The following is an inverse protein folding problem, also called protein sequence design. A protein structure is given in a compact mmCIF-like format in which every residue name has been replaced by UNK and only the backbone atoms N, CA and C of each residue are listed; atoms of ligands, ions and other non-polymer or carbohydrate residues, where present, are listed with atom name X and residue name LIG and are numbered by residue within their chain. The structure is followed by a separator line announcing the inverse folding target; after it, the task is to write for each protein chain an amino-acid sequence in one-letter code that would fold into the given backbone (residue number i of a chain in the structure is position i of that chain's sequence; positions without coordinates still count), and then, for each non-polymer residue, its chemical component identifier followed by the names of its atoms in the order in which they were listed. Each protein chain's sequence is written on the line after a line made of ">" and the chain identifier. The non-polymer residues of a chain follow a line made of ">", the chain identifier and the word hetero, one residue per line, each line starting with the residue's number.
data_IF_474358192819
#
_entry.id   IF_474358192819
#
_cell.length_a   1.000
_cell.length_b   1.000
_cell.length_c   1.000
_cell.angle_alpha   90.00
_cell.angle_beta   90.00
_cell.angle_gamma   90.00
#
_symmetry.space_group_name_H-M   'P 1'
#
loop_
_entity.id
_entity.type
_entity.pdbx_description
1 polymer ?
#
# COMPACT_ATOMS: atom_id res chain seq x y z
N UNK A 1 -17.70 -3.08 30.33
CA UNK A 1 -17.00 -3.23 29.00
C UNK A 1 -16.53 -4.76 28.66
N UNK A 2 -16.69 -5.17 27.26
CA UNK A 2 -16.34 -5.87 26.79
C UNK A 2 -15.44 -5.75 25.05
N UNK A 3 -14.32 -6.35 25.19
CA UNK A 3 -13.69 -6.47 23.43
C UNK A 3 -13.67 -7.76 22.89
N UNK A 4 -13.99 -7.86 21.81
CA UNK A 4 -14.17 -8.90 21.25
C UNK A 4 -14.41 -8.93 19.78
N UNK A 5 -14.23 -9.93 18.94
CA UNK A 5 -14.98 -10.39 17.86
C UNK A 5 -16.11 -9.80 17.73
N UNK A 6 -16.60 -9.36 16.87
CA UNK A 6 -18.16 -9.29 16.05
C UNK A 6 -18.92 -10.53 15.69
N UNK A 7 -20.11 -10.67 15.63
CA UNK A 7 -21.16 -11.44 15.20
C UNK A 7 -21.94 -10.63 14.03
N UNK A 8 -22.17 -11.88 13.04
CA UNK A 8 -22.69 -11.47 11.71
C UNK A 8 -23.86 -10.35 12.47
N UNK A 9 -25.04 -11.02 12.72
CA UNK A 9 -25.93 -10.06 13.67
C UNK A 9 -25.66 -9.16 13.79
N UNK A 10 -24.60 -8.83 13.96
CA UNK A 10 -24.23 -7.08 14.52
C UNK A 10 -23.64 -6.07 13.31
N UNK A 11 -23.58 -6.50 12.05
CA UNK A 11 -23.37 -5.99 11.27
C UNK A 11 -23.49 -4.71 10.43
N UNK A 12 -24.78 -4.56 10.52
CA UNK A 12 -25.68 -3.36 10.50
C UNK A 12 -25.04 -2.32 11.72
N UNK A 13 -25.38 -2.65 13.06
CA UNK A 13 -25.25 -1.67 14.13
C UNK A 13 -23.72 -1.10 13.79
N UNK A 14 -22.87 -2.10 13.45
CA UNK A 14 -21.41 -1.79 13.22
C UNK A 14 -21.40 -0.48 11.79
N UNK A 15 -21.83 -0.96 10.90
CA UNK A 15 -22.46 0.40 9.53
C UNK A 15 -23.02 1.13 10.21
N UNK A 16 -23.72 1.23 11.25
CA UNK A 16 -24.18 2.42 11.27
C UNK A 16 -23.65 3.52 11.96
N UNK A 17 -22.78 2.35 13.45
CA UNK A 17 -21.93 3.19 14.08
C UNK A 17 -21.18 3.59 13.22
N UNK A 18 -20.32 3.06 12.19
CA UNK A 18 -19.37 4.05 11.13
C UNK A 18 -19.82 5.01 10.38
N UNK A 19 -21.04 5.04 10.56
CA UNK A 19 -21.76 6.42 9.71
C UNK A 19 -22.00 7.50 10.34
N UNK A 20 -22.47 7.17 11.44
CA UNK A 20 -22.34 8.15 12.60
C UNK A 20 -21.26 8.77 12.90
N UNK A 21 -20.08 8.08 12.67
CA UNK A 21 -19.18 8.77 12.99
C UNK A 21 -17.93 9.48 11.48
N UNK A 22 -18.06 9.02 10.66
CA UNK A 22 -17.74 9.42 9.45
C UNK A 22 -18.87 10.37 8.87
N UNK A 23 -19.54 9.48 7.74
CA UNK A 23 -20.53 10.24 6.91
C UNK A 23 -21.44 9.16 6.11
N UNK A 24 -22.78 9.86 6.65
CA UNK A 24 -24.00 8.84 6.22
C UNK A 24 -23.89 8.51 4.50
N UNK A 25 -23.67 9.84 3.91
CA UNK A 25 -23.82 9.19 2.10
C UNK A 25 -22.77 8.16 2.08
N UNK A 26 -21.37 7.92 3.12
CA UNK A 26 -20.43 6.61 2.43
C UNK A 26 -20.64 5.34 3.12
N UNK A 27 -21.88 5.26 3.48
CA UNK A 27 -22.91 3.68 3.89
C UNK A 27 -22.65 2.94 2.50
N UNK A 28 -22.96 2.98 1.65
CA UNK A 28 -22.45 2.30 0.38
C UNK A 28 -21.01 1.56 0.28
N UNK A 29 -19.64 2.20 0.77
CA UNK A 29 -18.80 2.13 0.24
C UNK A 29 -18.05 1.35 1.71
N UNK A 30 -18.88 1.56 2.61
CA UNK A 30 -18.54 1.03 4.19
C UNK A 30 -19.23 -0.71 4.06
N UNK A 31 -20.77 -0.79 3.66
CA UNK A 31 -21.28 -1.82 3.72
C UNK A 31 -20.58 -3.00 2.61
N UNK A 32 -20.37 -2.10 1.99
CA UNK A 32 -19.21 -2.88 0.79
C UNK A 32 -17.72 -3.79 1.42
N UNK A 33 -17.41 -3.14 2.30
CA UNK A 33 -16.19 -3.78 2.98
C UNK A 33 -16.42 -4.65 3.64
N UNK A 34 -17.87 -4.44 4.13
CA UNK A 34 -18.16 -6.13 4.83
C UNK A 34 -19.00 -6.97 4.11
N UNK A 35 -19.58 -6.89 2.88
CA UNK A 35 -20.65 -7.70 2.63
C UNK A 35 -20.22 -8.26 1.02
N UNK A 36 -19.17 -7.52 0.47
CA UNK A 36 -18.52 -7.58 -0.55
C UNK A 36 -16.92 -7.96 -0.47
N UNK A 37 -15.90 -8.04 0.40
CA UNK A 37 -14.44 -7.38 0.76
C UNK A 37 -14.44 -9.67 1.15
N UNK A 38 -14.48 -10.11 -0.24
CA UNK A 38 -13.85 -11.67 -0.69
C UNK A 38 -12.88 -12.66 1.08
N UNK A 39 -12.24 -11.78 1.60
CA UNK A 39 -11.34 -11.91 2.44
C UNK A 39 -12.15 -12.01 4.19
N UNK A 40 -13.08 -11.04 4.06
CA UNK A 40 -13.95 -10.73 5.30
C UNK A 40 -14.28 -12.24 5.94
N UNK A 41 -13.66 -12.03 7.64
CA UNK A 41 -14.66 -12.91 8.63
C UNK A 41 -15.00 -11.86 9.45
N UNK A 42 -15.99 -12.50 10.05
CA UNK A 42 -16.51 -11.92 11.46
C UNK A 42 -14.96 -11.21 12.83
N UNK A 43 -14.68 -12.30 12.84
CA UNK A 43 -13.14 -12.70 13.62
C UNK A 43 -12.18 -11.15 13.41
N UNK A 44 -12.01 -10.46 12.11
CA UNK A 44 -11.62 -9.34 11.43
C UNK A 44 -12.25 -8.19 11.99
N UNK A 45 -13.42 -8.25 12.66
CA UNK A 45 -14.33 -6.63 12.84
C UNK A 45 -14.35 -7.13 14.50
N UNK A 46 -13.16 -5.63 15.03
CA UNK A 46 -13.11 -5.99 16.76
C UNK A 46 -14.16 -4.91 17.25
N UNK A 47 -14.94 -5.49 18.12
CA UNK A 47 -15.70 -4.18 18.77
C UNK A 47 -15.47 -4.02 20.38
N UNK A 48 -16.14 -3.00 20.35
CA UNK A 48 -16.21 -2.73 22.28
C UNK A 48 -17.85 -2.48 22.55
N UNK A 49 -17.86 -3.45 23.54
CA UNK A 49 -19.60 -3.34 23.65
C UNK A 49 -19.59 -2.59 25.36
N UNK A 50 -20.28 -1.82 25.28
CA UNK A 50 -20.79 -1.32 26.71
C UNK A 50 -22.00 -1.09 27.03
N UNK A 51 -22.55 -1.88 28.08
CA UNK A 51 -24.10 -2.21 28.57
C UNK A 51 -24.89 -2.69 27.41
N UNK A 52 -23.89 -3.29 26.47
CA UNK A 52 -25.35 -4.13 25.28
C UNK A 52 -24.83 -3.36 24.02
N UNK A 53 -24.27 -2.26 23.95
CA UNK A 53 -24.26 -1.53 23.27
C UNK A 53 -22.93 -1.58 22.50
N UNK A 54 -22.49 -1.47 20.32
CA UNK A 54 -21.68 -1.68 20.35
C UNK A 54 -20.86 -0.07 20.32
N UNK A 55 -19.80 0.25 21.41
CA UNK A 55 -19.66 1.73 21.13
C UNK A 55 -18.18 2.60 20.66
N UNK A 56 -17.60 1.28 19.52
CA UNK A 56 -16.30 1.56 18.84
C UNK A 56 -15.51 0.24 18.40
N UNK A 57 -15.35 0.43 17.45
CA UNK A 57 -15.23 -0.65 16.22
C UNK A 57 -13.64 -0.33 15.74
N UNK A 58 -12.95 -1.33 15.47
CA UNK A 58 -11.53 -1.24 14.46
C UNK A 58 -12.13 -2.58 13.49
N UNK A 59 -11.71 -2.59 12.05
CA UNK A 59 -11.64 -3.95 11.51
C UNK A 59 -10.26 -4.01 11.14
N UNK A 60 -9.65 -5.23 10.94
CA UNK A 60 -8.36 -5.75 10.69
C UNK A 60 -8.68 -6.39 9.30
N UNK A 61 -8.63 -5.45 8.02
CA UNK A 61 -8.21 -6.06 6.41
C UNK A 61 -7.33 -7.29 6.64
N UNK A 62 -7.41 -8.73 5.87
CA UNK A 62 -6.81 -9.52 5.43
C UNK A 62 -6.33 -9.37 4.23
N UNK A 63 -4.71 -8.88 4.02
CA UNK A 63 -4.57 -8.85 2.85
C UNK A 63 -2.73 -9.28 2.56
N UNK A 64 -2.24 -9.20 1.44
CA UNK A 64 -0.82 -9.81 1.41
C UNK A 64 -0.43 -8.88 0.02
N UNK A 65 0.46 -8.49 0.42
CA UNK A 65 1.88 -7.61 -0.26
C UNK A 65 2.89 -8.25 -0.66
N UNK A 66 3.40 -7.43 -1.84
CA UNK A 66 5.23 -7.86 -1.98
C UNK A 66 6.31 -7.06 -1.66
N UNK A 67 7.13 -8.08 -1.17
CA UNK A 67 8.24 -7.37 -1.00
C UNK A 67 9.32 -8.30 -1.80
N UNK A 68 9.77 -7.38 -3.02
CA UNK A 68 10.28 -7.95 -3.76
C UNK A 68 9.36 -9.39 -4.31
N UNK A 69 10.06 -10.75 -4.50
CA UNK A 69 9.60 -11.54 -4.97
C UNK A 69 8.93 -11.88 -3.56
N UNK A 70 9.09 -11.41 -2.60
CA UNK A 70 8.42 -12.41 -0.93
C UNK A 70 6.80 -11.54 -1.15
N UNK A 71 5.69 -12.75 -0.52
CA UNK A 71 4.79 -12.39 -0.36
C UNK A 71 4.35 -12.10 1.30
N UNK A 72 4.14 -11.12 1.80
CA UNK A 72 4.25 -10.45 3.16
C UNK A 72 2.69 -10.32 3.70
N UNK A 73 1.65 -11.40 4.59
CA UNK A 73 0.89 -10.87 5.21
C UNK A 73 0.62 -9.67 5.84
N UNK A 74 -0.56 -8.83 5.48
CA UNK A 74 -0.70 -7.23 5.72
C UNK A 74 -2.00 -7.47 6.36
N UNK A 75 -1.87 -6.95 7.67
CA UNK A 75 -2.89 -6.49 8.26
C UNK A 75 -3.73 -4.89 8.26
N UNK A 76 -4.70 -4.84 7.26
CA UNK A 76 -5.26 -3.26 7.13
C UNK A 76 -6.04 -2.96 8.10
N UNK A 77 -5.97 -1.69 8.92
CA UNK A 77 -6.55 -1.70 9.96
C UNK A 77 -7.49 -0.49 9.41
N UNK A 78 -8.58 -0.46 9.77
CA UNK A 78 -9.28 0.58 8.75
C UNK A 78 -11.00 0.58 9.52
N UNK A 79 -11.61 1.27 9.33
CA UNK A 79 -13.04 1.57 9.75
C UNK A 79 -13.15 1.83 11.55
N UNK A 80 -11.97 2.47 11.95
CA UNK A 80 -11.30 3.08 13.33
C UNK A 80 -12.66 4.36 13.62
N UNK A 81 -13.45 3.62 14.38
CA UNK A 81 -14.42 4.65 14.95
C UNK A 81 -14.94 4.49 16.21
N UNK A 82 -15.32 5.59 16.80
CA UNK A 82 -15.74 5.28 18.24
C UNK A 82 -17.15 6.67 18.49
N UNK A 83 -18.36 5.88 19.02
CA UNK A 83 -19.11 6.71 19.07
C UNK A 83 -19.05 8.37 19.71
N UNK A 84 -19.27 9.66 19.13
CA UNK A 84 -18.97 11.11 19.87
C UNK A 84 -19.24 10.79 21.84
N UNK A 85 -20.34 10.38 21.98
CA UNK A 85 -20.44 10.13 23.14
C UNK A 85 -20.00 9.50 24.40
N UNK A 86 -18.87 8.71 23.19
CA UNK A 86 -18.44 7.42 24.06
C UNK A 86 -16.48 7.90 23.94
N UNK A 87 -16.29 8.96 23.25
CA UNK A 87 -14.81 9.29 23.11
C UNK A 87 -13.84 9.78 24.43
N UNK A 88 -12.79 9.64 24.24
CA UNK A 88 -11.97 10.35 25.38
C UNK A 88 -11.45 9.05 26.67
N UNK A 89 -12.55 8.16 26.61
CA UNK A 89 -12.68 7.15 27.69
C UNK A 89 -11.37 5.62 27.35
N UNK A 90 -10.77 5.82 26.70
CA UNK A 90 -10.01 4.68 26.22
C UNK A 90 -10.18 3.44 25.62
N UNK A 91 -11.39 3.56 24.61
CA UNK A 91 -12.11 2.64 23.88
C UNK A 91 -11.19 2.12 22.82
N UNK A 92 -10.93 3.36 22.07
CA UNK A 92 -10.15 3.17 20.47
C UNK A 92 -9.23 2.58 20.87
N UNK A 93 -8.33 3.03 22.06
CA UNK A 93 -6.81 2.38 22.75
C UNK A 93 -6.60 1.02 22.91
N UNK A 94 -8.15 0.82 23.52
CA UNK A 94 -8.17 -0.45 23.97
C UNK A 94 -8.23 -1.46 22.71
N UNK A 95 -9.02 -1.29 21.82
CA UNK A 95 -9.15 -1.95 20.59
C UNK A 95 -8.06 -2.31 19.73
N UNK A 96 -7.26 -1.15 19.73
CA UNK A 96 -6.02 -0.89 19.29
C UNK A 96 -4.49 -1.74 19.71
N UNK A 97 -4.78 -2.25 20.95
CA UNK A 97 -4.54 -3.09 21.77
C UNK A 97 -4.63 -4.50 21.53
N UNK A 98 -6.48 -4.77 21.31
CA UNK A 98 -6.89 -6.15 21.24
C UNK A 98 -6.40 -6.37 19.36
N UNK A 99 -6.64 -5.31 18.52
CA UNK A 99 -6.14 -5.57 17.13
C UNK A 99 -4.49 -5.50 16.94
N UNK A 100 -3.64 -5.70 17.79
CA UNK A 100 -2.06 -5.88 17.70
C UNK A 100 -2.03 -7.77 18.14
N UNK A 101 -2.81 -7.82 18.91
CA UNK A 101 -2.55 -8.88 19.67
C UNK A 101 -3.61 -10.31 18.52
N UNK A 102 -4.83 -9.59 18.20
CA UNK A 102 -5.29 -10.43 17.05
C UNK A 102 -4.38 -10.61 15.87
N UNK A 103 -3.69 -9.63 15.59
CA UNK A 103 -2.76 -9.56 14.24
C UNK A 103 -1.40 -10.81 14.68
N UNK A 104 -0.96 -10.67 15.70
CA UNK A 104 0.34 -11.65 16.73
C UNK A 104 0.10 -12.88 16.40
N UNK A 105 -1.70 -12.95 16.64
CA UNK A 105 -2.07 -14.49 16.77
C UNK A 105 -2.49 -15.06 15.68
N UNK A 106 -2.78 -14.16 14.33
CA UNK A 106 -3.43 -14.88 13.36
C UNK A 106 -1.97 -14.84 12.16
N UNK A 107 -1.32 -14.31 12.73
CA UNK A 107 0.95 -14.50 11.97
C UNK A 107 0.37 -13.45 10.87
N UNK A 108 0.36 -12.27 10.97
CA UNK A 108 0.53 -10.69 10.26
C UNK A 108 1.96 -10.74 10.84
N UNK A 109 2.79 -10.61 9.51
CA UNK A 109 4.01 -9.99 9.66
C UNK A 109 3.73 -8.26 9.72
N UNK A 110 2.96 -7.69 8.62
CA UNK A 110 3.12 -5.91 8.73
C UNK A 110 1.70 -5.78 9.43
N UNK A 111 1.56 -4.45 9.56
CA UNK A 111 -0.29 -4.45 9.58
C UNK A 111 0.35 -2.40 9.04
N UNK A 112 -0.69 -2.11 7.89
CA UNK A 112 -0.76 -0.55 7.37
C UNK A 112 -2.46 0.02 7.81
N UNK A 113 -2.07 1.53 8.37
CA UNK A 113 -3.31 2.16 8.31
C UNK A 113 -3.05 3.38 7.68
N UNK A 114 -3.62 4.42 7.18
CA UNK A 114 -4.02 5.57 6.31
C UNK A 114 -4.64 6.34 7.55
N UNK A 115 -4.15 7.51 7.84
CA UNK A 115 -4.52 8.50 8.82
C UNK A 115 -4.08 9.98 8.74
N UNK A 116 -4.73 10.93 9.05
CA UNK A 116 -4.33 12.66 9.03
C UNK A 116 -4.11 12.21 10.57
N UNK A 117 -4.60 11.65 11.67
CA UNK A 117 -4.15 11.91 13.31
C UNK A 117 -2.35 10.76 13.59
N UNK A 118 -1.52 10.89 12.77
CA UNK A 118 -0.55 9.81 13.24
C UNK A 118 -0.23 9.52 14.64
N UNK A 119 -0.30 10.55 15.37
CA UNK A 119 0.40 10.85 16.99
C UNK A 119 -0.32 9.58 18.20
N UNK A 120 -1.91 9.76 17.39
CA UNK A 120 -2.34 8.35 18.01
C UNK A 120 -2.00 7.14 18.11
N UNK A 121 -1.74 6.72 16.84
CA UNK A 121 -1.14 5.35 16.44
C UNK A 121 -0.15 5.07 16.49
N UNK A 122 1.14 6.47 16.28
CA UNK A 122 2.41 6.36 16.67
C UNK A 122 2.58 5.49 17.93
N UNK A 123 2.12 5.66 19.40
CA UNK A 123 1.94 5.33 20.06
C UNK A 123 1.83 3.85 20.29
N UNK A 124 1.00 3.23 19.91
CA UNK A 124 1.17 1.64 19.19
C UNK A 124 2.25 0.98 18.32
N UNK A 125 3.57 1.83 18.17
CA UNK A 125 4.26 1.58 16.81
C UNK A 125 4.35 1.50 15.38
N UNK A 126 3.00 2.01 15.32
CA UNK A 126 2.88 2.58 13.43
C UNK A 126 4.00 4.08 13.23
N UNK A 127 4.94 3.63 12.15
CA UNK A 127 5.28 4.21 11.81
C UNK A 127 4.91 5.15 10.48
N UNK A 128 5.10 6.46 10.11
CA UNK A 128 5.20 7.00 8.91
C UNK A 128 5.41 6.56 7.83
N UNK A 129 5.36 6.54 6.91
CA UNK A 129 5.83 6.03 5.63
C UNK A 129 5.35 6.82 4.39
N UNK A 130 6.76 7.29 3.65
CA UNK A 130 6.37 8.68 2.21
C UNK A 130 5.72 8.06 0.95
N UNK A 131 4.40 8.38 0.45
CA UNK A 131 3.95 8.59 -0.65
C UNK A 131 4.43 9.70 -1.60
N UNK A 132 4.85 9.31 -2.89
CA UNK A 132 5.14 10.23 -3.59
C UNK A 132 3.64 10.59 -4.31
N UNK A 133 3.21 11.58 -4.44
CA UNK A 133 2.28 12.40 -5.56
C UNK A 133 2.79 13.26 -6.40
N UNK A 134 1.96 13.27 -7.91
CA UNK A 134 2.80 14.42 -8.85
C UNK A 134 1.32 15.13 -8.58
N UNK A 135 1.85 16.35 -9.40
CA UNK A 135 0.60 17.11 -9.88
C UNK A 135 1.38 17.80 -10.98
N UNK A 136 0.14 17.97 -11.96
CA UNK A 136 0.70 18.66 -13.49
C UNK A 136 0.09 19.61 -13.74
N UNK A 137 0.68 21.38 -13.76
CA UNK A 137 -0.21 22.17 -14.20
C UNK A 137 -0.16 22.23 -16.23
N UNK A 138 -1.89 21.83 -16.16
CA UNK A 138 -2.23 21.47 -17.68
C UNK A 138 -1.78 23.27 -18.47
N UNK A 139 -1.06 23.03 -19.61
CA UNK A 139 -1.58 24.58 -20.35
C UNK A 139 -2.37 24.50 -21.29
N UNK A 140 -1.73 25.26 -22.76
CA UNK A 140 -2.47 25.34 -23.65
C UNK A 140 -2.82 24.01 -24.15
N UNK A 141 -4.61 23.90 -24.85
CA UNK A 141 -4.90 22.44 -25.34
C UNK A 141 -4.29 21.98 -25.90
N UNK A 142 -3.72 20.92 -26.61
CA UNK A 142 -3.32 20.14 -27.38
C UNK A 142 -4.26 19.20 -27.97
N UNK A 143 -3.68 19.66 -29.41
CA UNK A 143 -4.35 17.84 -30.18
C UNK A 143 -3.72 17.02 -30.66
N UNK A 144 -3.59 15.68 -30.20
CA UNK A 144 -3.00 14.36 -30.34
C UNK A 144 -3.32 13.50 -31.47
N UNK A 145 -2.22 12.92 -31.86
CA UNK A 145 -1.99 12.22 -33.83
C UNK A 145 -2.96 10.63 -33.05
N UNK A 146 -3.92 10.21 -33.71
CA UNK A 146 -4.80 8.91 -34.08
C UNK A 146 -3.99 8.32 -33.39
N UNK A 147 -3.85 7.03 -32.32
CA UNK A 147 -3.46 6.33 -32.26
C UNK A 147 -3.94 4.83 -32.33
N UNK A 148 -2.87 4.02 -33.38
CA UNK A 148 -3.72 2.65 -33.36
C UNK A 148 -3.93 1.68 -31.91
N UNK A 149 -4.34 2.35 -30.84
CA UNK A 149 -4.59 1.61 -29.50
C UNK A 149 -5.73 2.51 -29.28
N UNK A 150 -7.05 2.12 -29.68
CA UNK A 150 -7.90 2.84 -29.00
C UNK A 150 -8.18 3.04 -27.27
N UNK A 151 -8.53 3.55 -26.94
CA UNK A 151 -9.05 3.91 -25.61
C UNK A 151 -10.53 3.74 -25.21
N UNK A 152 -11.14 3.76 -24.34
CA UNK A 152 -12.77 3.17 -23.68
C UNK A 152 -12.47 2.89 -22.37
N UNK A 153 -13.88 3.30 -22.11
CA UNK A 153 -14.25 2.81 -20.85
C UNK A 153 -14.31 1.05 -20.57
N UNK A 154 -13.97 1.13 -19.51
CA UNK A 154 -13.79 -0.65 -18.84
C UNK A 154 -14.95 -0.97 -18.81
N UNK A 155 -15.28 -2.34 -19.42
CA UNK A 155 -15.84 -3.22 -19.13
C UNK A 155 -15.96 -4.44 -17.80
N UNK A 156 -16.17 -4.89 -16.81
CA UNK A 156 -16.17 -5.65 -16.01
C UNK A 156 -16.05 -6.53 -16.35
N UNK A 157 -17.24 -6.91 -17.38
CA UNK A 157 -17.30 -8.54 -17.96
C UNK A 157 -16.44 -9.55 -18.61
N UNK A 158 -15.84 -8.49 -19.79
CA UNK A 158 -15.14 -8.28 -20.79
C UNK A 158 -13.56 -7.97 -20.22
N UNK A 159 -13.22 -7.55 -19.27
CA UNK A 159 -11.64 -6.69 -19.78
C UNK A 159 -11.08 -7.01 -18.33
N UNK A 160 -11.72 -7.58 -17.07
CA UNK A 160 -11.27 -8.05 -15.56
C UNK A 160 -9.95 -9.00 -15.62
N UNK A 161 -9.94 -10.16 -16.58
CA UNK A 161 -9.11 -10.98 -16.69
C UNK A 161 -7.61 -10.24 -17.55
N UNK A 162 -7.84 -9.52 -18.08
CA UNK A 162 -6.60 -8.87 -18.87
C UNK A 162 -6.32 -7.93 -18.05
N UNK A 163 -6.46 -7.26 -17.31
CA UNK A 163 -6.66 -5.95 -16.16
C UNK A 163 -6.07 -6.67 -15.31
N UNK A 164 -6.05 -8.00 -14.93
CA UNK A 164 -5.74 -8.89 -13.94
C UNK A 164 -4.48 -8.99 -13.89
N UNK A 165 -4.15 -9.72 -15.15
CA UNK A 165 -2.56 -9.88 -15.63
C UNK A 165 -1.90 -8.49 -15.75
N UNK A 166 -2.41 -7.45 -16.24
CA UNK A 166 -1.21 -6.02 -16.57
C UNK A 166 -1.30 -5.92 -15.27
N UNK A 167 -2.10 -6.05 -14.11
CA UNK A 167 -1.78 -5.43 -12.97
C UNK A 167 -0.67 -6.64 -12.40
N UNK A 168 -0.60 -7.71 -12.24
CA UNK A 168 0.26 -8.38 -11.89
C UNK A 168 1.62 -8.37 -12.81
N UNK A 169 1.86 -8.28 -13.76
CA UNK A 169 3.00 -8.27 -14.60
C UNK A 169 3.57 -6.92 -14.11
N UNK A 170 2.71 -5.83 -13.53
CA UNK A 170 2.97 -4.16 -13.92
C UNK A 170 3.97 -4.61 -12.68
N UNK A 171 3.25 -4.34 -11.31
CA UNK A 171 3.92 -4.72 -9.78
C UNK A 171 4.44 -5.56 -9.36
N UNK A 172 5.12 -6.75 -10.39
CA UNK A 172 6.32 -8.03 -9.61
C UNK A 172 7.82 -7.06 -9.30
N UNK A 173 7.55 -6.20 -9.82
CA UNK A 173 8.91 -5.41 -9.27
C UNK A 173 8.83 -4.23 -8.44
N UNK A 174 7.53 -4.55 -7.71
CA UNK A 174 7.24 -2.85 -6.86
C UNK A 174 6.98 -3.72 -5.42
N UNK A 175 7.48 -2.97 -4.29
CA UNK A 175 6.98 -3.73 -2.85
C UNK A 175 6.03 -2.64 -2.55
N UNK A 176 5.31 -3.57 -1.95
CA UNK A 176 3.79 -2.98 -0.80
C UNK A 176 2.59 -2.40 -1.77
N UNK A 177 2.85 -3.33 -3.37
CA UNK A 177 1.50 -3.46 -3.54
C UNK A 177 0.78 -5.00 -3.55
N UNK A 178 -0.75 -4.74 -3.40
CA UNK A 178 -1.42 -6.00 -3.20
C UNK A 178 -1.42 -7.02 -3.62
N UNK A 179 -1.13 -8.43 -3.08
CA UNK A 179 -1.80 -9.53 -3.83
C UNK A 179 -2.86 -9.19 -4.69
N UNK A 180 -3.64 -9.71 -5.53
CA UNK A 180 -5.10 -9.39 -5.36
C UNK A 180 -5.57 -10.68 -6.40
N UNK A 181 -6.04 -11.35 -5.65
CA UNK A 181 -6.52 -13.00 -6.21
C UNK A 181 -7.82 -12.39 -7.27
N UNK A 182 -8.06 -13.64 -7.11
CA UNK A 182 -8.94 -13.90 -8.34
C UNK A 182 -10.53 -13.78 -8.04
N UNK A 183 -10.75 -14.07 -6.83
CA UNK A 183 -11.66 -13.39 -5.79
C UNK A 183 -11.95 -12.33 -5.50
N UNK A 184 -10.56 -11.30 -5.20
CA UNK A 184 -10.02 -10.17 -5.11
C UNK A 184 -11.07 -9.36 -6.05
N UNK A 185 -10.25 -9.87 -7.33
CA UNK A 185 -11.09 -8.91 -8.05
C UNK A 185 -12.57 -9.10 -8.26
N UNK A 186 -12.98 -10.15 -8.56
CA UNK A 186 -14.19 -10.55 -8.76
C UNK A 186 -15.43 -9.64 -7.73
N UNK A 187 -14.84 -10.18 -6.36
CA UNK A 187 -15.78 -9.57 -5.17
C UNK A 187 -15.53 -8.35 -4.45
N UNK A 188 -14.13 -8.12 -4.65
CA UNK A 188 -13.70 -6.92 -3.61
C UNK A 188 -13.69 -5.68 -4.59
N UNK A 189 -12.66 -5.38 -5.46
CA UNK A 189 -12.56 -4.77 -6.39
C UNK A 189 -13.55 -4.38 -7.20
N UNK A 190 -14.26 -4.94 -7.91
CA UNK A 190 -15.64 -4.89 -8.61
C UNK A 190 -16.66 -4.28 -7.77
N UNK A 191 -16.74 -4.59 -6.62
CA UNK A 191 -17.97 -3.33 -5.55
C UNK A 191 -17.53 -2.61 -5.12
N UNK A 192 -16.33 -2.09 -5.28
CA UNK A 192 -15.58 -0.83 -4.69
C UNK A 192 -16.02 0.42 -5.38
N UNK A 193 -16.62 1.16 -4.72
CA UNK A 193 -17.48 2.23 -4.85
C UNK A 193 -16.39 3.55 -5.57
N UNK A 194 -16.43 3.68 -6.86
CA UNK A 194 -15.81 4.65 -7.28
C UNK A 194 -13.97 4.07 -7.87
N UNK A 195 -13.87 3.20 -7.50
CA UNK A 195 -12.64 2.41 -7.68
C UNK A 195 -12.00 1.87 -8.50
N UNK A 196 -13.39 0.98 -9.50
CA UNK A 196 -13.03 0.51 -10.68
C UNK A 196 -12.38 0.90 -11.76
N UNK A 197 -11.36 0.20 -12.75
CA UNK A 197 -10.81 1.33 -13.96
C UNK A 197 -11.95 1.85 -14.80
N UNK A 198 -11.33 3.20 -14.82
CA UNK A 198 -12.89 3.83 -16.10
C UNK A 198 -11.61 3.69 -17.30
N UNK A 199 -10.67 3.21 -17.87
CA UNK A 199 -10.17 3.60 -19.12
C UNK A 199 -9.30 2.09 -19.25
N UNK A 200 -9.40 1.84 -20.57
CA UNK A 200 -8.26 0.76 -21.17
C UNK A 200 -7.84 1.26 -22.69
N UNK A 201 -6.85 1.04 -23.19
CA UNK A 201 -6.21 0.79 -24.25
C UNK A 201 -6.08 -0.35 -24.55
N UNK A 202 -7.02 -0.67 -25.92
CA UNK A 202 -7.31 -1.95 -26.42
C UNK A 202 -6.69 -2.03 -28.06
N UNK A 203 -6.02 -3.16 -28.66
CA UNK A 203 -5.88 -3.07 -30.23
C UNK A 203 -6.00 -4.66 -30.30
N UNK A 204 -7.27 -4.94 -31.53
CA UNK A 204 -8.02 -6.12 -31.99
C UNK A 204 -8.07 -6.95 -30.90
N UNK A 205 -8.74 -6.72 -29.70
CA UNK A 205 -9.08 -7.65 -28.61
C UNK A 205 -7.73 -7.94 -27.68
N UNK A 206 -7.05 -7.22 -27.96
CA UNK A 206 -5.74 -7.06 -26.61
C UNK A 206 -5.61 -6.18 -25.74
N UNK A 207 -5.79 -5.65 -24.60
CA UNK A 207 -5.95 -4.41 -23.82
C UNK A 207 -3.89 -4.37 -23.57
N UNK A 208 -3.19 -3.09 -24.04
CA UNK A 208 -1.99 -3.37 -23.54
C UNK A 208 -1.92 -2.31 -22.24
N UNK A 209 -2.63 -1.76 -21.72
CA UNK A 209 -2.65 -0.55 -20.64
C UNK A 209 -4.12 -0.51 -19.80
N UNK A 210 -4.31 0.10 -18.35
CA UNK A 210 -5.39 0.53 -18.48
C UNK A 210 -5.07 1.51 -17.24
N UNK A 211 -6.45 2.15 -16.90
CA UNK A 211 -6.32 3.55 -15.74
C UNK A 211 -7.42 3.44 -15.14
N UNK A 212 -7.16 3.33 -13.63
CA UNK A 212 -8.17 3.99 -12.80
C UNK A 212 -7.75 5.22 -12.50
N UNK A 213 -9.04 6.07 -13.59
CA UNK A 213 -8.86 7.94 -13.61
C UNK A 213 -10.44 8.11 -13.68
N UNK A 214 -10.28 9.38 -12.71
CA UNK A 214 -11.89 9.88 -13.30
C UNK A 214 -11.68 11.12 -12.07
N UNK A 215 -13.05 11.75 -12.04
CA UNK A 215 -13.01 13.27 -11.43
C UNK A 215 -14.00 13.19 -10.12
N UNK A 216 -13.18 14.18 -9.05
CA UNK A 216 -13.45 13.96 -7.56
C UNK A 216 -15.60 14.32 -7.67
N UNK A 217 -15.93 14.88 -8.86
CA UNK A 217 -17.00 15.11 -8.97
C UNK A 217 -18.00 14.08 -9.95
N UNK A 218 -17.13 12.59 -10.03
CA UNK A 218 -17.91 11.80 -10.99
C UNK A 218 -17.99 10.61 -9.35
N UNK A 219 -17.76 11.06 -7.99
CA UNK A 219 -17.95 9.86 -7.19
C UNK A 219 -19.29 9.79 -6.09
N UNK A 220 -19.85 9.96 -6.80
CA UNK A 220 -21.31 9.83 -6.33
C UNK A 220 -21.21 8.60 -4.47
N UNK A 221 -21.12 9.41 -3.65
CA UNK A 221 -21.76 8.17 -2.31
C UNK A 221 -20.14 8.42 -1.71
N UNK A 222 -19.13 9.23 -1.86
CA UNK A 222 -17.46 9.29 -1.42
C UNK A 222 -17.82 10.11 -0.60
N UNK A 223 -16.93 10.20 0.41
CA UNK A 223 -16.67 11.07 1.86
C UNK A 223 -16.45 12.24 0.97
N UNK A 224 -16.68 13.46 1.28
CA UNK A 224 -16.03 15.02 0.82
C UNK A 224 -14.78 15.27 1.27
N UNK A 225 -14.22 14.26 2.49
CA UNK A 225 -13.28 14.55 3.09
C UNK A 225 -12.02 13.43 2.43
N UNK A 226 -12.24 12.36 2.26
CA UNK A 226 -11.77 11.66 1.39
C UNK A 226 -11.70 11.99 -0.08
N UNK A 227 -12.61 12.48 -0.93
CA UNK A 227 -12.53 13.05 -2.29
C UNK A 227 -11.94 14.25 -2.33
N UNK A 228 -11.35 14.68 -1.59
CA UNK A 228 -10.45 16.30 -1.12
C UNK A 228 -8.77 15.03 -1.53
N UNK A 229 -8.84 14.01 -0.97
CA UNK A 229 -7.19 13.91 -1.43
C UNK A 229 -7.31 12.23 -1.95
N UNK A 230 -8.38 11.99 -2.95
CA UNK A 230 -8.22 11.37 -3.97
C UNK A 230 -7.76 12.42 -5.50
N UNK A 231 -6.62 11.31 -6.02
CA UNK A 231 -6.16 12.38 -7.21
C UNK A 231 -7.14 11.88 -8.45
N UNK A 232 -6.80 12.52 -9.26
CA UNK A 232 -7.35 11.90 -10.97
C UNK A 232 -7.29 10.82 -11.30
N UNK A 233 -5.48 10.10 -11.21
CA UNK A 233 -4.92 8.91 -11.70
C UNK A 233 -4.82 8.74 -10.19
N UNK A 234 -5.70 7.55 -9.98
CA UNK A 234 -4.94 6.54 -8.79
C UNK A 234 -4.34 5.39 -8.69
N UNK A 235 -4.87 4.24 -9.81
CA UNK A 235 -3.80 3.46 -10.22
C UNK A 235 -3.70 3.31 -11.85
N UNK A 236 -2.19 2.67 -12.26
CA UNK A 236 -2.53 2.49 -14.09
C UNK A 236 -1.15 1.20 -14.07
N UNK A 237 -1.57 0.92 -14.89
CA UNK A 237 -0.96 -0.45 -15.13
C UNK A 237 -0.67 -0.51 -17.00
N UNK A 238 0.68 -1.31 -17.64
CA UNK A 238 0.49 -1.34 -18.81
C UNK A 238 1.66 -2.82 -18.83
N UNK A 239 1.31 -3.55 -19.89
CA UNK A 239 2.38 -4.37 -20.35
C UNK A 239 3.02 -3.67 -21.33
N UNK A 240 5.15 -4.00 -20.39
CA UNK A 240 5.59 -3.43 -21.35
C UNK A 240 6.34 -3.94 -22.85
N UNK A 241 5.42 -4.89 -23.46
CA UNK A 241 5.87 -5.06 -24.77
C UNK A 241 4.67 -4.49 -25.61
N UNK A 242 3.53 -3.03 -24.87
CA UNK A 242 3.02 -2.34 -25.46
C UNK A 242 3.20 -0.85 -25.72
N UNK A 243 4.38 -1.00 -25.17
CA UNK A 243 4.71 1.05 -25.00
C UNK A 243 3.38 1.37 -25.44
N UNK A 244 2.79 1.74 -26.43
CA UNK A 244 2.03 2.54 -27.04
C UNK A 244 0.83 2.87 -26.72
N UNK A 245 0.50 1.37 -25.93
CA UNK A 245 -0.79 1.62 -25.14
C UNK A 245 -0.78 2.93 -23.94
N UNK A 246 -0.03 2.76 -23.35
CA UNK A 246 0.32 3.38 -22.13
C UNK A 246 0.48 5.21 -22.81
N UNK A 247 1.24 5.06 -24.13
CA UNK A 247 0.91 6.22 -24.65
C UNK A 247 -0.56 6.92 -25.15
N UNK A 248 -1.03 6.18 -25.31
CA UNK A 248 -2.99 6.32 -26.05
C UNK A 248 -3.38 6.29 -25.03
N UNK A 249 -2.78 5.60 -23.74
CA UNK A 249 -3.77 6.44 -22.27
C UNK A 249 -3.50 7.87 -22.14
N UNK A 250 -2.11 7.76 -22.17
CA UNK A 250 -1.98 9.14 -21.94
C UNK A 250 -2.45 10.34 -22.67
N UNK A 251 -2.17 10.36 -24.01
CA UNK A 251 -3.11 11.16 -24.39
C UNK A 251 -4.55 11.29 -24.21
N UNK A 252 -5.38 9.86 -24.10
CA UNK A 252 -6.57 10.06 -23.64
C UNK A 252 -6.97 10.95 -22.27
N UNK A 253 -6.24 10.14 -21.37
CA UNK A 253 -6.35 11.12 -19.91
C UNK A 253 -5.63 12.60 -20.16
N UNK A 254 -5.09 13.15 -20.80
CA UNK A 254 -4.71 14.96 -21.09
C UNK A 254 -5.81 15.36 -22.00
N UNK A 255 -6.52 14.36 -23.01
CA UNK A 255 -7.69 15.08 -23.50
C UNK A 255 -8.93 14.82 -22.63
N UNK A 256 -9.01 14.32 -22.10
CA UNK A 256 -9.96 14.33 -20.92
C UNK A 256 -10.45 15.57 -20.34
N UNK A 257 -9.13 15.78 -19.44
CA UNK A 257 -8.14 16.88 -19.10
C UNK A 257 -9.09 17.40 -19.50
N UNK A 258 -8.45 18.03 -20.78
CA UNK A 258 -8.76 19.80 -21.42
C UNK A 258 -10.24 19.68 -22.08
N UNK A 259 -10.95 18.30 -22.02
CA UNK A 259 -12.54 18.73 -22.48
C UNK A 259 -13.41 19.30 -21.35
N UNK A 260 -13.05 19.10 -20.18
CA UNK A 260 -13.66 19.64 -18.93
C UNK A 260 -13.06 20.93 -18.19
N UNK A 261 -12.04 21.42 -19.36
CA UNK A 261 -11.50 22.74 -19.22
C UNK A 261 -10.41 22.63 -17.59
N UNK A 262 -10.11 21.81 -17.36
CA UNK A 262 -9.50 21.52 -16.19
C UNK A 262 -7.93 21.96 -16.11
N UNK A 263 -7.19 22.33 -14.99
CA UNK A 263 -6.44 23.04 -15.14
C UNK A 263 -5.06 21.78 -14.21
N UNK A 264 -5.39 20.93 -13.50
CA UNK A 264 -4.31 19.84 -12.67
C UNK A 264 -4.84 18.62 -13.20
N UNK A 265 -4.14 18.08 -13.01
CA UNK A 265 -3.72 16.60 -12.98
C UNK A 265 -3.28 16.67 -11.97
N UNK A 266 -3.50 15.20 -11.34
CA UNK A 266 -2.83 14.76 -10.11
C UNK A 266 -2.78 13.44 -9.96
N UNK A 267 -1.61 12.75 -9.54
CA UNK A 267 -1.78 11.39 -9.24
C UNK A 267 -0.45 10.49 -7.97
N UNK A 268 -1.14 9.83 -7.72
CA UNK A 268 0.11 8.60 -6.98
C UNK A 268 0.84 8.17 -7.84
N UNK A 269 2.24 8.33 -8.16
CA UNK A 269 3.10 7.52 -9.09
C UNK A 269 4.39 8.37 -8.75
N UNK A 270 4.97 6.84 -8.94
CA UNK A 270 6.96 7.10 -8.69
C UNK A 270 7.06 7.73 -9.86
N UNK A 271 8.11 9.05 -9.25
CA UNK A 271 8.57 9.84 -10.00
C UNK A 271 9.40 9.25 -11.60
N UNK A 272 9.87 7.98 -11.54
CA UNK A 272 10.62 7.48 -12.92
C UNK A 272 9.89 6.53 -13.33
N UNK A 273 8.09 6.59 -12.77
CA UNK A 273 7.40 6.08 -13.46
C UNK A 273 7.05 6.53 -15.42
N UNK A 274 7.00 5.01 -16.30
CA UNK A 274 6.72 5.82 -17.55
C UNK A 274 5.60 6.70 -18.17
N UNK A 275 4.57 6.72 -17.70
CA UNK A 275 3.59 7.61 -17.63
C UNK A 275 3.85 9.28 -17.10
N UNK A 276 4.96 9.26 -16.18
CA UNK A 276 5.38 10.61 -15.74
C UNK A 276 6.00 11.18 -16.94
N UNK A 277 6.89 10.19 -17.73
CA UNK A 277 7.20 10.82 -18.75
C UNK A 277 6.77 11.50 -19.58
N UNK A 278 5.96 10.54 -20.36
CA UNK A 278 4.73 10.70 -21.20
C UNK A 278 4.08 12.16 -20.94
N UNK A 279 3.79 12.37 -19.89
CA UNK A 279 2.90 13.25 -19.26
C UNK A 279 4.06 14.90 -19.41
N UNK A 280 4.98 14.53 -19.17
CA UNK A 280 5.67 15.93 -19.03
C UNK A 280 5.77 15.92 -20.58
N UNK A 281 6.28 14.69 -21.51
CA UNK A 281 6.32 15.11 -22.91
C UNK A 281 5.00 15.61 -23.61
N UNK A 282 4.10 15.42 -23.60
CA UNK A 282 2.80 15.60 -24.29
C UNK A 282 1.98 16.77 -23.42
N UNK A 283 2.37 17.08 -22.42
CA UNK A 283 1.24 18.40 -21.93
C UNK A 283 2.51 19.34 -22.05
N UNK A 284 3.95 19.06 -22.22
CA UNK A 284 4.73 20.25 -22.59
C UNK A 284 5.15 20.86 -20.52
N UNK A 285 4.61 20.01 -19.71
CA UNK A 285 4.77 20.72 -18.34
C UNK A 285 5.26 19.83 -17.65
N UNK A 286 6.29 20.40 -16.22
CA UNK A 286 7.00 19.11 -15.96
C UNK A 286 5.62 19.02 -14.58
N UNK A 287 6.47 17.96 -14.37
CA UNK A 287 4.89 17.72 -12.91
C UNK A 287 6.01 17.97 -11.83
N UNK A 288 5.27 18.82 -11.09
CA UNK A 288 5.88 18.69 -9.50
C UNK A 288 5.52 17.56 -8.84
N UNK A 289 6.27 17.38 -7.50
CA UNK A 289 5.95 15.62 -6.89
C UNK A 289 6.23 16.38 -5.22
N UNK A 290 5.30 15.82 -4.65
CA UNK A 290 5.30 15.94 -2.93
C UNK A 290 5.14 14.49 -2.49
N UNK A 291 5.73 14.84 -0.89
CA UNK A 291 5.36 13.85 -0.37
C UNK A 291 4.45 14.05 0.49
N UNK A 292 3.49 12.48 0.65
CA UNK A 292 2.74 12.76 1.73
C UNK A 292 3.11 11.42 2.84
N UNK A 293 2.76 11.96 4.19
CA UNK A 293 2.66 10.68 5.08
C UNK A 293 1.43 10.21 5.42
N UNK A 294 0.40 9.74 5.23
CA UNK A 294 -0.56 9.11 5.53
C UNK A 294 -0.67 7.80 5.77
N UNK A 295 0.23 7.17 5.16
CA UNK A 295 0.42 5.30 5.50
C UNK A 295 1.17 5.59 6.40
N UNK A 296 0.91 4.95 7.19
CA UNK A 296 1.48 4.28 8.10
C UNK A 296 1.83 2.70 8.24
N UNK A 297 2.95 2.19 8.96
CA UNK A 297 3.14 0.48 9.34
C UNK A 297 3.94 0.41 10.20
N UNK A 298 3.20 -0.76 10.35
CA UNK A 298 3.83 -1.47 11.76
C UNK A 298 4.31 -2.69 11.20
N UNK A 299 5.61 -2.78 12.03
CA UNK A 299 6.22 -4.98 12.45
C UNK A 299 5.58 -5.50 13.27
N UNK A 300 4.73 -6.37 12.47
CA UNK A 300 3.66 -7.04 13.81
C UNK A 300 4.61 -8.27 14.29
N UNK A 301 5.53 -8.64 13.03
CA UNK A 301 6.86 -9.66 13.82
C UNK A 301 8.06 -9.66 12.81
N UNK A 302 8.97 -9.42 12.90
CA UNK A 302 10.20 -9.32 12.39
C UNK A 302 10.60 -10.63 12.54
N UNK A 303 10.41 -11.72 12.98
CA UNK A 303 10.98 -12.72 12.63
C UNK A 303 10.28 -13.21 11.61
N UNK A 304 9.16 -13.23 11.72
CA UNK A 304 8.58 -14.01 10.48
C UNK A 304 8.65 -12.96 9.44
N UNK A 305 8.60 -11.94 9.32
CA UNK A 305 8.77 -10.85 8.14
C UNK A 305 10.01 -11.37 7.59
N UNK A 306 11.58 -11.60 8.24
CA UNK A 306 12.42 -12.06 7.59
C UNK A 306 12.51 -13.12 6.91
N UNK A 307 11.94 -14.36 8.63
CA UNK A 307 11.34 -15.54 7.45
C UNK A 307 10.51 -15.77 6.27
N UNK A 308 9.80 -15.03 6.20
CA UNK A 308 9.08 -15.04 4.67
C UNK A 308 10.08 -14.49 3.48
N UNK A 309 10.96 -13.57 3.66
CA UNK A 309 12.02 -13.16 3.24
C UNK A 309 13.05 -13.75 2.57
N UNK A 310 13.02 -14.93 3.20
CA UNK A 310 14.47 -15.39 3.19
C UNK A 310 14.75 -15.91 1.64
N UNK A 311 13.77 -16.71 0.45
CA UNK A 311 13.48 -16.79 -0.67
C UNK A 311 14.17 -15.43 -1.33
N UNK A 312 13.57 -14.63 -1.01
CA UNK A 312 14.15 -13.20 -1.66
C UNK A 312 15.61 -12.61 -1.54
N UNK A 313 16.29 -13.00 0.30
CA UNK A 313 17.18 -12.69 1.21
C UNK A 313 18.54 -13.49 -0.33
N UNK A 314 18.52 -14.47 -0.29
CA UNK A 314 18.89 -15.83 -0.66
C UNK A 314 19.15 -15.43 -2.66
N UNK A 315 17.80 -14.95 -3.02
CA UNK A 315 18.07 -14.70 -4.62
C UNK A 315 18.73 -12.91 -4.85
N UNK A 316 18.13 -12.47 -3.12
CA UNK A 316 19.63 -10.87 -3.97
C UNK A 316 20.71 -11.05 -3.57
N UNK A 317 21.62 -12.06 -2.93
CA UNK A 317 22.87 -12.42 -2.40
C UNK A 317 23.53 -13.43 -3.80
N UNK A 318 22.54 -14.39 -4.50
CA UNK A 318 23.24 -14.79 -5.79
C UNK A 318 23.69 -13.92 -7.08
N UNK A 319 24.82 -14.30 -7.33
CA UNK A 319 25.42 -13.03 -7.99
C UNK A 319 26.46 -12.59 -7.46
N UNK A 320 26.65 -12.14 -6.17
CA UNK A 320 27.61 -11.27 -5.30
C UNK A 320 28.73 -12.43 -4.62
N UNK A 321 30.28 -12.35 -5.13
CA UNK A 321 30.95 -13.23 -4.78
C UNK A 321 31.37 -12.72 -3.33
N UNK A 322 31.09 -11.80 -2.50
CA UNK A 322 31.73 -11.31 -0.82
C UNK A 322 30.84 -12.54 -0.55
N UNK A 323 29.49 -13.17 -0.45
CA UNK A 323 29.04 -14.25 -0.15
C UNK A 323 29.56 -15.61 0.77
N UNK A 324 31.06 -15.46 0.69
CA UNK A 324 31.58 -16.75 0.99
C UNK A 324 32.04 -16.67 2.60
N UNK A 325 32.10 -15.37 2.86
CA UNK A 325 32.50 -15.45 4.53
C UNK A 325 31.53 -15.32 4.89
N UNK A 326 30.48 -16.53 6.46
CA UNK A 326 29.83 -16.22 7.18
C UNK A 326 30.07 -14.86 7.87
N UNK A 327 28.34 -14.52 7.85
CA UNK A 327 28.28 -13.00 8.18
C UNK A 327 26.97 -13.32 9.44
N UNK A 328 26.65 -12.50 9.99
CA UNK A 328 25.14 -12.47 10.60
C UNK A 328 24.89 -11.08 11.03
N UNK A 329 23.62 -10.48 11.22
CA UNK A 329 23.42 -9.04 11.34
C UNK A 329 22.00 -9.13 12.14
N UNK A 330 22.05 -8.77 13.67
CA UNK A 330 21.20 -8.68 14.73
C UNK A 330 20.59 -7.55 14.92
N UNK A 331 19.25 -7.92 13.77
CA UNK A 331 18.30 -6.11 14.05
C UNK A 331 17.70 -6.25 15.22
N UNK A 332 18.00 -5.25 15.83
CA UNK A 332 17.04 -4.62 16.75
C UNK A 332 16.21 -3.04 16.77
N UNK A 333 14.88 -3.45 16.51
CA UNK A 333 13.70 -2.85 16.42
C UNK A 333 12.84 -2.41 17.48
N UNK A 334 13.28 -1.31 18.68
CA UNK A 334 12.25 -1.61 19.66
C UNK A 334 12.15 -2.39 20.28
N UNK A 335 11.51 -3.39 20.50
CA UNK A 335 11.28 -4.37 21.37
C UNK A 335 11.25 -5.79 20.65
N UNK A 336 11.89 -5.68 19.52
CA UNK A 336 11.93 -6.71 18.78
C UNK A 336 13.04 -7.16 18.27
N UNK A 337 13.76 -8.35 18.23
CA UNK A 337 15.27 -8.73 17.77
C UNK A 337 15.09 -9.89 16.70
N UNK A 338 15.87 -9.73 15.99
CA UNK A 338 15.89 -10.54 14.90
C UNK A 338 16.85 -10.88 14.48
N UNK A 339 18.37 -11.87 14.14
CA UNK A 339 19.43 -12.67 13.23
C UNK A 339 19.24 -13.18 12.33
N UNK A 340 19.80 -12.52 11.53
CA UNK A 340 20.14 -12.97 9.78
C UNK A 340 21.27 -13.40 9.78
N UNK A 341 21.54 -14.99 9.75
CA UNK A 341 22.92 -15.35 9.41
C UNK A 341 22.90 -15.99 8.02
N UNK A 342 23.94 -15.58 7.68
CA UNK A 342 24.34 -15.70 5.67
C UNK A 342 25.12 -16.69 6.24
N UNK A 343 25.65 -17.89 4.89
CA UNK A 343 26.23 -18.74 4.93
C UNK A 343 26.77 -19.15 3.79
N UNK A 344 27.51 -18.82 2.69
CA UNK A 344 27.77 -19.39 1.56
C UNK A 344 26.18 -19.09 0.52
N UNK A 345 26.06 -17.84 0.75
CA UNK A 345 24.58 -17.25 -0.01
C UNK A 345 23.14 -17.94 0.36
N UNK A 346 23.55 -18.78 1.86
CA UNK A 346 22.54 -19.72 2.32
C UNK A 346 21.88 -18.65 3.64
N UNK A 347 20.47 -18.49 3.99
CA UNK A 347 20.20 -17.36 4.86
C UNK A 347 19.11 -18.18 6.10
N UNK A 348 19.26 -18.30 6.89
CA UNK A 348 18.46 -18.74 8.57
C UNK A 348 18.04 -17.15 9.18
N UNK A 349 17.59 -17.44 9.81
CA UNK A 349 16.85 -16.28 10.68
C UNK A 349 16.56 -16.98 12.15
N UNK A 350 17.04 -16.54 13.18
CA UNK A 350 16.91 -16.28 14.26
C UNK A 350 16.13 -15.60 15.18
N UNK A 351 15.52 -15.63 16.19
CA UNK A 351 14.97 -14.68 17.52
C UNK A 351 15.62 -14.41 18.54
N UNK A 352 17.12 -14.47 18.12
CA UNK A 352 17.77 -14.56 19.48
C UNK A 352 19.13 -12.97 19.09
N UNK A 353 20.02 -12.49 20.00
CA UNK A 353 20.49 -11.85 20.51
C UNK A 353 22.02 -11.91 19.95
N UNK A 354 22.01 -13.73 19.48
CA UNK A 354 23.41 -13.53 19.64
C UNK A 354 24.35 -13.73 18.77
N UNK A 355 25.12 -13.04 19.07
CA UNK A 355 26.22 -12.74 18.35
C UNK A 355 25.76 -11.55 16.70
N UNK A 356 27.27 -11.81 15.66
CA UNK A 356 26.75 -10.85 14.54
C UNK A 356 27.21 -8.95 14.77
N UNK A 357 26.54 -8.55 13.75
CA UNK A 357 26.72 -6.64 13.51
C UNK A 357 25.45 -6.48 14.38
N UNK A 358 25.51 -6.27 15.29
CA UNK A 358 24.51 -5.10 15.69
C UNK A 358 23.69 -4.22 14.91
N UNK A 359 22.30 -4.30 14.56
CA UNK A 359 22.47 -3.02 13.60
C UNK A 359 20.58 -2.39 14.41
N UNK A 360 20.96 -1.47 15.07
CA UNK A 360 19.73 -0.78 15.89
C UNK A 360 19.26 0.16 15.16
N UNK A 361 18.21 -0.11 14.88
CA UNK A 361 17.31 1.05 13.53
C UNK A 361 15.70 0.79 14.20
N UNK A 362 15.46 2.51 13.86
CA UNK A 362 13.84 2.27 14.41
C UNK A 362 13.19 2.04 12.95
N UNK A 363 11.47 1.82 13.65
CA UNK A 363 10.89 1.03 12.66
C UNK A 363 10.96 2.48 11.29
N UNK A 364 10.77 3.58 11.52
CA UNK A 364 10.39 4.40 10.12
C UNK A 364 11.70 4.45 9.54
N UNK A 365 13.15 4.36 10.11
CA UNK A 365 14.22 3.91 8.82
C UNK A 365 14.16 3.07 8.38
N UNK A 366 13.73 1.93 9.34
CA UNK A 366 13.85 0.50 8.67
C UNK A 366 12.61 -0.16 7.82
N UNK A 367 11.55 0.63 7.57
CA UNK A 367 10.11 0.65 6.94
C UNK A 367 11.27 1.31 5.15
N UNK A 368 12.23 2.26 5.42
CA UNK A 368 12.65 3.13 4.25
C UNK A 368 13.26 2.12 3.44
N UNK A 369 14.24 0.83 4.10
CA UNK A 369 15.16 -0.06 3.81
C UNK A 369 14.41 -1.06 3.21
N UNK A 370 13.37 -1.30 4.21
CA UNK A 370 12.77 -2.47 3.50
C UNK A 370 11.74 -2.48 2.46
N UNK A 371 10.81 -1.00 2.16
CA UNK A 371 10.92 -1.01 0.71
C UNK A 371 11.39 -0.86 -0.25
N UNK A 372 12.61 -0.20 -0.03
CA UNK A 372 13.77 0.57 -0.94
C UNK A 372 13.25 1.58 -1.03
N UNK A 373 12.89 2.43 -0.48
CA UNK A 373 13.21 4.12 -0.28
C UNK A 373 14.23 4.63 0.43
N UNK A 374 15.32 3.78 0.70
CA UNK A 374 16.51 4.29 1.13
C UNK A 374 17.63 3.01 1.11
N UNK A 375 18.70 2.92 0.88
CA UNK A 375 19.57 2.16 1.50
C UNK A 375 20.13 2.56 2.73
N UNK A 376 20.85 1.40 3.43
CA UNK A 376 21.67 1.29 4.38
C UNK A 376 23.19 2.55 4.28
N UNK A 377 23.71 2.42 3.07
CA UNK A 377 24.65 3.75 2.80
C UNK A 377 24.17 4.97 2.93
N UNK A 378 22.89 5.43 2.19
CA UNK A 378 22.04 6.10 2.58
C UNK A 378 21.84 6.66 3.90
N UNK A 379 21.35 5.53 4.76
CA UNK A 379 21.37 6.16 6.03
C UNK A 379 22.45 6.39 6.76
N UNK A 380 23.60 5.84 6.68
CA UNK A 380 25.08 5.81 6.88
C UNK A 380 25.65 7.13 7.24
N UNK A 381 25.29 7.64 5.36
CA UNK A 381 25.51 8.96 5.39
C UNK A 381 25.10 10.07 5.96
N UNK A 382 24.08 9.52 6.21
CA UNK A 382 22.97 10.77 7.19
C UNK A 382 23.44 10.66 8.76
N UNK A 383 24.40 9.88 9.13
CA UNK A 383 24.74 9.54 10.60
C UNK A 383 23.33 9.51 11.65
N UNK A 384 22.57 8.22 10.62
CA UNK A 384 21.37 7.66 11.26
C UNK A 384 21.65 6.62 12.34
N UNK A 385 22.79 6.42 12.32
CA UNK A 385 23.39 5.22 13.32
C UNK A 385 24.26 5.52 14.18
N UNK A 386 23.85 6.83 15.36
CA UNK A 386 24.51 7.23 16.05
C UNK A 386 25.33 6.03 17.51
N UNK A 387 26.27 6.21 17.52
CA UNK A 387 27.05 4.98 18.53
C UNK A 387 26.96 3.79 17.57
N UNK A 388 26.71 2.94 16.36
CA UNK A 388 27.06 2.13 15.65
C UNK A 388 27.62 2.19 14.22
N UNK A 389 28.78 2.22 14.04
CA UNK A 389 29.65 2.21 12.98
C UNK A 389 29.50 0.67 12.59
N UNK A 390 29.19 0.69 11.18
CA UNK A 390 29.03 -0.19 10.55
C UNK A 390 29.94 -0.59 9.52
N UNK A 391 30.40 -1.48 9.70
CA UNK A 391 31.93 -1.87 8.47
C UNK A 391 31.46 -1.84 7.21
N UNK A 392 32.50 -1.12 6.41
CA UNK A 392 31.99 -0.82 5.29
C UNK A 392 31.53 -2.42 4.36
N UNK A 393 31.90 -3.45 4.53
CA UNK A 393 31.90 -5.06 3.98
C UNK A 393 30.01 -5.36 4.66
N UNK A 394 29.89 -5.03 5.52
CA UNK A 394 28.49 -5.01 6.24
C UNK A 394 27.11 -4.08 5.44
N UNK A 395 27.58 -3.03 4.77
CA UNK A 395 27.01 -2.20 4.50
C UNK A 395 26.78 -2.36 3.18
N UNK A 396 27.84 -3.10 2.32
CA UNK A 396 27.64 -3.72 1.14
C UNK A 396 26.55 -5.00 1.03
N UNK A 397 26.90 -5.96 2.31
CA UNK A 397 25.43 -7.06 2.37
C UNK A 397 24.40 -6.48 2.51
N UNK A 398 24.56 -5.49 3.76
CA UNK A 398 22.48 -4.69 3.93
C UNK A 398 22.48 -4.41 3.07
N UNK A 399 22.94 -3.76 1.35
CA UNK A 399 22.48 -2.77 0.79
C UNK A 399 21.96 -3.92 -0.49
N UNK A 400 23.22 -4.65 -0.45
CA UNK A 400 22.54 -6.08 -1.26
C UNK A 400 21.27 -7.00 -0.40
N UNK A 401 20.80 -7.14 0.32
CA UNK A 401 19.87 -7.59 0.86
C UNK A 401 18.29 -6.73 0.56
N UNK A 402 18.73 -5.54 1.10
CA UNK A 402 17.47 -4.47 1.52
C UNK A 402 18.20 -3.56 0.24
N UNK A 403 18.04 -3.70 -1.38
CA UNK A 403 18.29 -2.93 -2.50
C UNK A 403 17.04 -1.60 -2.73
N UNK A 404 17.76 -0.43 -2.96
CA UNK A 404 17.00 0.42 -3.66
C UNK A 404 16.10 -0.24 -4.41
N UNK A 405 14.61 0.46 -4.59
CA UNK A 405 13.00 0.07 -5.54
C UNK A 405 12.41 1.08 -4.80
N UNK A 406 11.06 0.27 -6.09
CA UNK A 406 10.08 0.96 -6.17
C UNK A 406 9.33 0.99 -5.46
N UNK A 407 8.71 1.61 -4.63
CA UNK A 407 7.80 1.14 -3.35
C UNK A 407 6.53 1.77 -3.90
N UNK A 408 5.35 1.35 -3.40
CA UNK A 408 3.74 1.49 -4.23
C UNK A 408 2.49 0.83 -3.40
N UNK A 409 1.81 1.28 -2.81
CA UNK A 409 0.27 1.00 -2.53
C UNK A 409 -0.52 1.90 -3.30
N UNK A 410 -1.64 1.14 -4.09
CA UNK A 410 -2.29 1.81 -4.73
C UNK A 410 -3.81 2.43 -4.09
N UNK A 411 -4.00 3.47 -4.82
CA UNK A 411 -5.39 3.81 -3.64
C UNK A 411 -6.37 2.86 -3.84
N UNK A 412 -6.67 2.41 -4.66
CA UNK A 412 -7.28 1.64 -5.08
C UNK A 412 -8.16 0.36 -4.40
N UNK A 413 -6.09 0.04 -3.56
CA UNK A 413 -6.26 -1.16 -2.45
C UNK A 413 -6.64 -0.64 -0.86
N UNK A 414 -7.22 0.97 -0.90
CA UNK A 414 -7.33 1.11 0.37
C UNK A 414 -8.34 0.52 1.39
N UNK A 415 -8.16 0.58 2.52
CA UNK A 415 -9.76 -0.68 2.94
C UNK A 415 -10.04 0.46 4.54
#
# INVERSE_FOLDING_TARGET
>A
MEIRASKESEFEEIIXLICTVFVEKCRPRYASQIYHDSSFQPHQSRVCVVEGKIVSHIRVSDRAIHIGHSIVRLGGIGMVATLPEYRHRGYASALMQDSIVYMEKIGYELSLLFTTIQPFYMKFGWATFPQTNFELELGEKKQFEPSSWRVRAFDAETDLVQISQIYDEHNKIRSGTILRSKSYWRDTYSHQVGILPSLVAERDGTIGAYANFGFPTDLDGMDPFLATYYPNLREVGYXSQHPXSLLALCXAILXSXYKRDLTXXSGRLHRYHPLIXLLXEESGSXPSFSITEXAMYRIVSLXSLFQKMIPEFEKRLAGHRENSIPTSFCFILESQVSTLKINQGKVTVTNDNSGGTKVRIDTHRFLKVLFGDATFSQLEELNHFKGLRLEPNDIVTLDTLFPKGESMHWICDYF
#
